data_IF_647744745198
#
_entry.id   IF_647744745198
#
_cell.length_a   1.000
_cell.length_b   1.000
_cell.length_c   1.000
_cell.angle_alpha   90.00
_cell.angle_beta   90.00
_cell.angle_gamma   90.00
#
_symmetry.space_group_name_H-M   'P 1'
#
loop_
_entity.id
_entity.type
_entity.pdbx_description
1 polymer ?
#
# COMPACT_ATOMS: atom_id res chain seq x y z
N UNK A 1 2.17 35.78 -27.44
CA UNK A 1 2.16 36.11 -26.16
C UNK A 1 1.18 36.61 -25.32
N UNK A 2 -0.14 37.18 -26.11
CA UNK A 2 -0.97 37.38 -25.52
C UNK A 2 -2.05 36.72 -25.18
N UNK A 3 -1.98 35.50 -25.75
CA UNK A 3 -3.02 34.05 -25.31
C UNK A 3 -2.82 33.79 -24.03
N UNK A 4 -2.22 33.99 -22.93
CA UNK A 4 -1.77 33.77 -21.50
C UNK A 4 -1.80 34.64 -20.28
N UNK A 5 -2.91 35.61 -20.84
CA UNK A 5 -3.10 36.72 -19.74
C UNK A 5 -4.95 36.75 -19.33
N UNK A 6 -5.65 35.86 -20.22
CA UNK A 6 -6.96 35.68 -19.90
C UNK A 6 -7.67 34.45 -19.07
N UNK A 7 -6.44 33.87 -18.45
CA UNK A 7 -6.84 32.28 -17.56
C UNK A 7 -7.57 33.50 -16.22
N UNK A 8 -8.85 33.48 -16.25
CA UNK A 8 -9.23 33.73 -14.71
C UNK A 8 -8.76 32.75 -13.46
N UNK A 9 -8.92 33.53 -12.58
CA UNK A 9 -8.30 32.54 -11.61
C UNK A 9 -9.60 31.55 -11.18
N UNK A 10 -9.28 30.47 -11.05
CA UNK A 10 -10.37 29.29 -10.70
C UNK A 10 -10.26 29.20 -9.42
N UNK A 11 -11.65 29.49 -8.98
CA UNK A 11 -11.91 29.29 -7.23
C UNK A 11 -10.99 28.25 -7.10
N UNK A 12 -10.55 28.52 -5.39
CA UNK A 12 -9.89 27.23 -5.00
C UNK A 12 -10.58 26.34 -4.61
N UNK A 13 -11.15 25.41 -4.70
CA UNK A 13 -12.05 24.10 -4.30
C UNK A 13 -10.91 23.40 -3.87
N UNK A 14 -9.74 23.38 -3.66
CA UNK A 14 -8.75 22.73 -3.46
C UNK A 14 -8.98 21.98 -2.20
N UNK A 15 -9.69 22.47 -1.02
CA UNK A 15 -8.98 21.96 0.45
C UNK A 15 -11.19 21.22 0.19
N UNK A 16 -11.62 20.00 0.58
CA UNK A 16 -12.60 19.49 1.35
C UNK A 16 -11.70 18.98 2.38
N UNK A 17 -12.33 19.72 3.17
CA UNK A 17 -12.22 19.43 5.01
C UNK A 17 -12.51 17.80 4.56
N UNK A 18 -11.76 17.05 5.55
CA UNK A 18 -12.01 15.82 6.22
C UNK A 18 -13.40 15.77 6.45
N UNK A 19 -14.48 15.52 6.54
CA UNK A 19 -15.93 15.45 7.00
C UNK A 19 -15.85 14.93 8.41
N UNK A 20 -15.91 15.92 8.93
CA UNK A 20 -16.22 15.67 10.45
C UNK A 20 -16.97 14.45 11.10
N UNK A 21 -16.58 13.07 10.67
CA UNK A 21 -16.87 12.06 11.09
C UNK A 21 -17.42 12.48 12.65
N UNK A 22 -18.54 12.60 13.29
CA UNK A 22 -19.23 13.22 14.47
C UNK A 22 -19.01 11.73 15.48
N UNK A 23 -19.45 10.49 14.17
CA UNK A 23 -19.15 9.70 15.12
C UNK A 23 -18.01 8.16 14.20
N UNK A 24 -17.66 7.55 15.14
CA UNK A 24 -16.21 6.61 14.61
C UNK A 24 -17.05 6.00 13.40
N UNK A 25 -16.61 5.79 11.99
CA UNK A 25 -16.86 4.95 11.25
C UNK A 25 -16.81 3.48 11.29
N UNK A 26 -15.83 3.46 12.30
CA UNK A 26 -15.97 1.68 12.59
C UNK A 26 -16.35 1.21 13.97
N UNK A 27 -17.66 2.29 14.70
CA UNK A 27 -18.27 1.72 15.82
C UNK A 27 -19.60 1.35 15.24
N UNK A 28 -20.08 0.43 14.47
CA UNK A 28 -21.83 0.23 14.26
C UNK A 28 -21.81 -0.52 14.22
N UNK A 29 -22.86 -1.23 15.10
CA UNK A 29 -23.24 -2.37 14.95
C UNK A 29 -22.59 -3.58 13.96
N UNK A 30 -22.41 -4.97 14.09
CA UNK A 30 -21.85 -5.88 12.93
C UNK A 30 -23.54 -6.48 12.67
N UNK A 31 -23.43 -6.46 11.04
CA UNK A 31 -24.68 -7.32 11.15
C UNK A 31 -25.13 -8.66 10.92
N UNK A 32 -26.31 -9.19 11.41
CA UNK A 32 -26.74 -10.30 11.71
C UNK A 32 -26.41 -11.45 10.94
N UNK A 33 -25.92 -12.74 10.87
CA UNK A 33 -25.57 -13.70 10.07
C UNK A 33 -26.83 -13.95 9.17
N UNK A 34 -26.16 -14.09 7.89
CA UNK A 34 -27.57 -14.06 6.90
C UNK A 34 -27.72 -15.92 6.81
N UNK A 35 -27.50 -16.81 7.81
CA UNK A 35 -27.92 -17.86 7.71
C UNK A 35 -27.60 -18.95 6.47
N UNK A 36 -26.30 -18.43 5.19
CA UNK A 36 -26.05 -19.44 4.51
C UNK A 36 -24.78 -20.44 4.76
N UNK A 37 -24.74 -21.11 3.89
CA UNK A 37 -23.33 -22.04 4.18
C UNK A 37 -22.66 -22.09 3.30
N UNK A 38 -21.84 -21.91 3.45
CA UNK A 38 -20.15 -22.57 2.50
C UNK A 38 -19.77 -23.45 2.50
N UNK A 39 -19.72 -24.14 1.81
CA UNK A 39 -19.40 -25.40 0.90
C UNK A 39 -18.19 -25.11 -0.36
N UNK A 40 -17.05 -25.75 0.13
CA UNK A 40 -15.90 -25.70 -0.77
C UNK A 40 -16.20 -27.26 -1.73
N UNK A 41 -15.95 -27.09 -2.75
CA UNK A 41 -15.99 -28.22 -4.13
C UNK A 41 -14.99 -27.80 -5.03
N UNK A 42 -14.51 -28.40 -4.89
CA UNK A 42 -12.62 -28.93 -5.87
C UNK A 42 -12.17 -27.00 -5.62
N UNK A 43 -11.76 -26.77 -4.43
CA UNK A 43 -11.22 -25.87 -4.20
C UNK A 43 -12.29 -24.15 -4.10
N UNK A 44 -13.18 -24.32 -4.73
CA UNK A 44 -14.29 -23.55 -5.15
C UNK A 44 -15.32 -22.99 -4.08
N UNK A 45 -15.13 -22.00 -3.68
CA UNK A 45 -16.67 -21.90 -2.10
C UNK A 45 -17.58 -21.09 -2.71
N UNK A 46 -18.33 -22.35 -2.62
CA UNK A 46 -20.11 -22.46 -3.24
C UNK A 46 -20.89 -21.40 -1.84
N UNK A 47 -21.58 -20.74 -2.46
CA UNK A 47 -22.40 -20.28 -1.29
C UNK A 47 -23.92 -20.89 -1.28
N UNK A 48 -24.29 -21.85 -0.36
CA UNK A 48 -25.66 -22.44 -0.10
C UNK A 48 -26.53 -21.58 0.60
N UNK A 49 -27.85 -21.64 0.67
CA UNK A 49 -29.45 -21.73 1.23
C UNK A 49 -28.95 -22.09 2.87
N UNK A 50 -30.08 -21.96 3.39
CA UNK A 50 -29.59 -22.47 4.86
C UNK A 50 -30.29 -24.60 4.51
N UNK A 51 -30.42 -24.67 3.57
CA UNK A 51 -31.17 -25.85 2.61
C UNK A 51 -29.96 -26.47 2.18
N UNK A 52 -28.88 -25.98 2.17
CA UNK A 52 -27.89 -26.29 1.50
C UNK A 52 -27.55 -26.44 -0.25
N UNK A 53 -28.72 -26.03 -0.88
CA UNK A 53 -28.72 -25.79 -2.53
C UNK A 53 -27.77 -24.28 -2.70
N UNK A 54 -27.09 -24.51 -3.89
CA UNK A 54 -26.59 -23.73 -4.21
C UNK A 54 -27.29 -22.24 -4.54
N UNK A 55 -27.15 -21.37 -4.21
CA UNK A 55 -27.74 -19.91 -4.59
C UNK A 55 -27.81 -19.67 -6.45
N UNK A 56 -29.17 -19.58 -6.85
CA UNK A 56 -29.27 -19.64 -8.24
C UNK A 56 -28.38 -18.29 -8.68
N UNK A 57 -28.39 -17.27 -8.23
CA UNK A 57 -27.88 -16.06 -8.73
C UNK A 57 -26.51 -16.05 -8.43
N UNK A 58 -25.85 -16.58 -7.59
CA UNK A 58 -24.28 -16.97 -7.63
C UNK A 58 -24.02 -17.88 -8.48
N UNK A 59 -24.55 -19.11 -8.76
CA UNK A 59 -24.36 -19.72 -9.55
C UNK A 59 -23.40 -19.27 -11.06
N UNK A 60 -24.07 -18.56 -11.48
CA UNK A 60 -23.98 -17.64 -12.61
C UNK A 60 -22.14 -16.56 -12.84
N UNK A 61 -21.64 -16.16 -11.16
CA UNK A 61 -21.08 -15.53 -10.82
C UNK A 61 -19.67 -16.43 -10.67
N UNK A 62 -20.17 -17.92 -10.40
CA UNK A 62 -18.90 -19.29 -10.24
C UNK A 62 -18.63 -19.32 -11.39
N UNK A 63 -17.50 -18.87 -11.89
CA UNK A 63 -16.24 -20.06 -13.12
C UNK A 63 -15.82 -20.87 -12.62
N UNK A 64 -15.74 -21.96 -13.33
CA UNK A 64 -15.39 -23.39 -13.05
C UNK A 64 -13.55 -23.09 -13.44
N UNK A 65 -12.85 -24.16 -13.18
CA UNK A 65 -11.67 -23.84 -12.80
C UNK A 65 -11.18 -24.13 -14.52
N UNK A 66 -11.87 -25.33 -14.95
CA UNK A 66 -11.73 -25.86 -16.27
C UNK A 66 -11.69 -25.05 -17.16
N UNK A 67 -13.29 -23.92 -17.38
CA UNK A 67 -13.41 -23.04 -18.01
C UNK A 67 -12.08 -21.98 -17.29
N UNK A 68 -11.58 -21.34 -16.62
CA UNK A 68 -10.55 -20.78 -16.05
C UNK A 68 -9.22 -20.53 -16.65
N UNK A 69 -8.92 -22.07 -16.92
CA UNK A 69 -8.14 -23.08 -17.45
C UNK A 69 -8.02 -22.97 -19.03
N UNK A 70 -8.91 -22.77 -19.85
CA UNK A 70 -9.18 -23.04 -21.10
C UNK A 70 -8.75 -21.30 -21.12
N UNK A 71 -9.60 -20.55 -21.10
CA UNK A 71 -9.84 -19.16 -21.20
C UNK A 71 -8.47 -18.44 -20.70
N UNK A 72 -7.52 -19.06 -19.97
CA UNK A 72 -5.99 -18.63 -19.47
C UNK A 72 -4.97 -19.02 -20.67
N UNK A 73 -5.28 -20.83 -21.29
CA UNK A 73 -4.23 -20.73 -22.30
C UNK A 73 -4.76 -20.25 -23.59
N UNK A 74 -5.98 -19.93 -23.92
CA UNK A 74 -6.39 -18.72 -25.17
C UNK A 74 -5.74 -17.42 -24.86
N UNK A 75 -5.75 -17.16 -23.85
CA UNK A 75 -4.79 -15.71 -23.60
C UNK A 75 -3.57 -16.24 -23.76
N UNK A 76 -2.73 -17.08 -23.21
CA UNK A 76 -1.44 -17.38 -23.63
C UNK A 76 -1.13 -17.66 -24.79
N UNK A 77 -1.93 -17.84 -25.77
CA UNK A 77 -1.62 -18.85 -27.34
C UNK A 77 -1.80 -17.08 -27.71
N UNK A 78 -2.76 -15.99 -27.60
CA UNK A 78 -2.73 -14.62 -28.00
C UNK A 78 -1.48 -13.86 -27.63
N UNK A 79 -0.88 -14.62 -26.69
CA UNK A 79 0.26 -13.64 -26.14
C UNK A 79 1.58 -14.04 -26.82
N UNK A 80 1.92 -14.91 -27.28
CA UNK A 80 2.50 -15.63 -28.12
C UNK A 80 2.89 -15.31 -29.67
N UNK A 81 1.54 -15.23 -29.90
CA UNK A 81 1.29 -14.67 -31.51
C UNK A 81 2.32 -13.51 -31.76
N UNK A 82 3.74 -13.73 -32.76
CA UNK A 82 4.40 -12.96 -32.87
C UNK A 82 3.70 -11.93 -33.88
N UNK A 83 2.72 -11.81 -34.76
CA UNK A 83 2.01 -10.96 -35.56
C UNK A 83 1.31 -10.04 -34.65
N UNK A 84 0.21 -10.49 -33.44
CA UNK A 84 -0.25 -9.44 -32.80
C UNK A 84 0.67 -9.07 -32.01
N UNK A 85 1.46 -9.68 -31.16
CA UNK A 85 2.65 -9.20 -30.55
C UNK A 85 3.70 -7.89 -31.13
N UNK A 86 3.71 -7.81 -32.71
CA UNK A 86 4.66 -7.21 -33.07
C UNK A 86 3.41 -5.80 -33.75
N UNK A 87 2.56 -6.22 -34.13
CA UNK A 87 1.26 -5.34 -34.60
C UNK A 87 1.14 -3.96 -32.77
N UNK A 88 1.06 -4.96 -31.94
CA UNK A 88 0.55 -3.97 -30.58
C UNK A 88 2.33 -3.12 -30.02
N UNK A 89 3.06 -3.63 -30.42
CA UNK A 89 4.78 -3.05 -30.03
C UNK A 89 4.47 -1.50 -31.15
N UNK A 90 3.99 -1.85 -32.48
CA UNK A 90 3.71 -0.69 -33.14
C UNK A 90 2.77 0.54 -32.69
N UNK A 91 1.91 -0.39 -32.11
CA UNK A 91 0.53 1.07 -31.40
C UNK A 91 1.30 1.39 -30.25
N UNK A 92 1.94 0.57 -29.26
CA UNK A 92 2.43 1.23 -28.53
C UNK A 92 3.53 2.64 -28.66
N UNK A 93 4.41 2.08 -29.69
CA UNK A 93 5.90 2.89 -30.20
C UNK A 93 5.01 4.08 -30.44
N UNK A 94 3.62 3.96 -31.41
CA UNK A 94 3.07 5.43 -31.81
C UNK A 94 2.16 6.30 -30.71
N UNK A 95 1.64 4.96 -29.97
CA UNK A 95 1.03 6.60 -28.32
C UNK A 95 2.07 6.77 -27.66
N UNK A 96 3.50 6.14 -27.72
CA UNK A 96 4.26 6.96 -26.96
C UNK A 96 5.20 8.10 -27.83
N UNK A 97 5.27 8.09 -29.04
CA UNK A 97 5.61 9.01 -29.83
C UNK A 97 3.93 10.68 -29.96
N UNK A 98 3.31 9.73 -29.83
CA UNK A 98 2.40 11.36 -30.01
C UNK A 98 2.00 11.68 -28.41
N UNK A 99 2.13 10.96 -27.57
CA UNK A 99 2.82 11.79 -25.98
C UNK A 99 3.73 12.40 -25.90
N UNK A 100 5.15 12.26 -26.85
CA UNK A 100 6.21 13.14 -26.61
C UNK A 100 6.00 14.13 -27.46
N UNK A 101 5.39 14.40 -28.60
CA UNK A 101 4.91 15.00 -29.09
C UNK A 101 4.01 15.91 -28.88
N UNK A 102 3.22 15.92 -27.78
CA UNK A 102 2.23 16.24 -26.81
C UNK A 102 2.87 17.22 -25.99
N UNK A 103 3.64 16.60 -25.37
CA UNK A 103 4.42 17.43 -24.13
C UNK A 103 5.34 18.34 -24.99
N UNK A 104 6.05 18.03 -25.89
CA UNK A 104 6.92 19.03 -26.68
C UNK A 104 6.18 20.20 -27.61
N UNK A 105 5.01 20.18 -27.78
CA UNK A 105 4.42 20.82 -28.27
C UNK A 105 3.14 22.17 -27.22
N UNK A 106 3.00 21.10 -25.60
CA UNK A 106 2.36 21.88 -25.05
C UNK A 106 2.94 22.36 -23.57
N UNK A 107 4.27 21.69 -23.03
CA UNK A 107 4.91 21.80 -21.88
C UNK A 107 5.03 23.37 -21.43
N UNK A 108 5.11 24.63 -22.34
CA UNK A 108 5.01 25.73 -21.70
C UNK A 108 3.53 26.37 -21.20
N UNK A 109 2.61 25.98 -22.11
CA UNK A 109 1.10 26.31 -21.63
C UNK A 109 0.80 25.25 -20.07
N UNK A 110 0.84 23.68 -20.05
CA UNK A 110 0.75 23.21 -19.45
C UNK A 110 1.46 24.05 -17.77
N UNK A 111 2.40 24.31 -18.24
CA UNK A 111 3.23 24.70 -16.62
C UNK A 111 2.56 26.00 -16.60
N UNK A 112 2.20 26.95 -17.71
CA UNK A 112 1.34 28.26 -17.10
C UNK A 112 0.08 27.75 -16.50
N UNK A 113 -0.70 26.94 -16.83
CA UNK A 113 -1.50 26.09 -16.24
C UNK A 113 -1.88 25.63 -14.70
N UNK A 114 -0.39 25.18 -14.34
CA UNK A 114 -0.34 24.75 -12.58
C UNK A 114 -0.23 26.11 -12.39
N UNK A 115 0.87 27.35 -12.59
CA UNK A 115 1.12 28.41 -12.34
C UNK A 115 -0.49 28.76 -11.64
N UNK A 116 -1.48 28.93 -12.61
CA UNK A 116 -2.41 29.91 -12.33
C UNK A 116 -3.68 29.17 -10.77
N UNK A 117 -3.39 27.53 -10.58
CA UNK A 117 -3.54 27.01 -9.43
C UNK A 117 -3.27 27.04 -8.18
N UNK A 118 -3.46 27.98 -7.48
CA UNK A 118 -2.43 28.47 -5.74
C UNK A 118 -2.31 26.80 -4.99
N UNK A 119 -1.66 26.33 -4.38
CA UNK A 119 -1.58 25.44 -3.60
C UNK A 119 -1.97 23.80 -4.03
N UNK A 120 -1.65 24.08 -5.46
CA UNK A 120 -1.94 22.33 -5.86
C UNK A 120 -0.91 21.97 -6.57
N UNK A 121 0.37 21.78 -5.72
CA UNK A 121 1.96 21.19 -6.03
C UNK A 121 2.05 20.08 -5.96
N UNK A 122 3.61 19.53 -6.25
CA UNK A 122 3.81 18.01 -5.41
C UNK A 122 3.79 18.22 -3.98
N UNK A 123 3.40 19.21 -3.01
CA UNK A 123 3.56 18.84 -1.52
C UNK A 123 2.27 18.45 -1.66
N UNK A 124 1.22 19.81 -1.87
CA UNK A 124 -0.49 19.63 -1.56
C UNK A 124 -1.47 18.70 -2.13
N UNK A 125 -1.00 18.12 -3.60
CA UNK A 125 -1.75 17.26 -4.05
C UNK A 125 -1.41 15.83 -2.71
N UNK A 126 -2.81 15.11 -2.98
CA UNK A 126 -3.02 13.91 -2.21
C UNK A 126 -2.16 12.85 -2.91
N UNK A 127 -1.11 12.26 -2.36
CA UNK A 127 -1.21 11.12 -3.37
C UNK A 127 -1.12 9.58 -2.26
N UNK A 128 -1.21 8.41 -2.96
CA UNK A 128 -1.83 7.35 -2.47
C UNK A 128 -0.50 6.41 -2.69
N UNK A 129 0.48 5.33 -1.93
CA UNK A 129 1.05 4.23 -2.25
C UNK A 129 0.37 2.81 -2.72
N UNK A 130 0.06 2.55 -3.50
CA UNK A 130 -0.82 1.93 -4.00
C UNK A 130 0.08 0.17 -3.71
N UNK A 131 1.03 -0.25 -3.10
CA UNK A 131 2.10 -1.11 -3.38
C UNK A 131 2.87 -1.28 -1.94
N UNK A 132 2.62 -1.24 -0.74
CA UNK A 132 2.38 -0.72 0.54
C UNK A 132 2.62 -2.41 1.22
N UNK A 133 3.82 -2.73 1.46
CA UNK A 133 3.35 -3.89 2.53
C UNK A 133 3.19 -3.40 3.99
N UNK A 134 2.14 -3.94 5.03
CA UNK A 134 2.11 -3.22 6.56
C UNK A 134 3.29 -3.24 7.36
N UNK A 135 4.04 -4.85 7.33
CA UNK A 135 4.98 -4.99 7.73
C UNK A 135 6.63 -4.16 7.75
N UNK A 136 6.16 -3.27 6.74
CA UNK A 136 7.47 -2.57 5.99
C UNK A 136 6.91 -1.33 5.98
N UNK A 137 6.45 -0.79 6.51
CA UNK A 137 5.63 0.24 6.48
C UNK A 137 6.85 1.44 6.95
N UNK A 138 7.14 1.06 7.84
CA UNK A 138 7.90 1.78 8.92
C UNK A 138 9.39 1.90 8.47
N UNK A 139 10.30 3.31 8.46
CA UNK A 139 11.54 3.51 8.32
C UNK A 139 12.45 2.91 9.63
N UNK A 140 13.48 2.04 9.23
CA UNK A 140 14.12 1.64 9.97
C UNK A 140 14.72 2.18 11.43
N UNK A 141 14.60 3.57 10.71
CA UNK A 141 15.39 4.68 12.40
C UNK A 141 14.13 5.00 13.18
N UNK A 142 12.81 5.16 12.87
CA UNK A 142 12.05 4.61 13.86
C UNK A 142 11.27 3.60 14.65
N UNK A 143 11.46 2.73 13.50
CA UNK A 143 11.70 1.05 14.40
C UNK A 143 12.78 0.97 15.18
N UNK A 144 13.79 1.36 14.93
CA UNK A 144 15.15 1.32 16.26
C UNK A 144 14.73 2.10 17.48
N UNK A 145 14.24 3.24 17.15
CA UNK A 145 14.26 4.41 18.44
C UNK A 145 12.74 3.85 18.83
N UNK A 146 11.84 3.36 18.30
CA UNK A 146 10.53 2.36 19.15
C UNK A 146 11.18 1.17 19.72
N UNK A 147 12.09 0.31 19.33
CA UNK A 147 12.81 -0.61 19.96
C UNK A 147 13.68 -0.39 21.51
N UNK A 148 14.64 0.53 20.78
CA UNK A 148 14.93 1.28 21.95
C UNK A 148 14.27 1.79 23.23
N UNK A 149 13.18 2.74 22.65
CA UNK A 149 12.07 3.51 24.25
C UNK A 149 11.85 2.18 24.76
N UNK A 150 10.93 1.02 24.08
CA UNK A 150 10.10 -0.39 24.82
C UNK A 150 11.28 -0.68 25.72
N UNK A 151 12.68 -1.43 24.93
CA UNK A 151 13.82 -1.38 25.73
C UNK A 151 13.98 -0.72 27.66
N UNK A 152 13.53 0.64 27.29
CA UNK A 152 14.20 1.50 28.57
C UNK A 152 12.65 1.55 29.20
N UNK A 153 11.50 1.62 28.77
CA UNK A 153 10.39 1.48 29.16
C UNK A 153 9.87 0.54 30.22
N UNK A 154 10.12 -0.59 29.19
CA UNK A 154 9.08 -1.89 29.53
C UNK A 154 9.87 -2.92 29.38
N UNK A 155 11.66 -3.12 29.79
CA UNK A 155 12.01 -3.98 29.52
C UNK A 155 11.62 -5.43 30.30
N UNK A 156 11.02 -5.73 31.71
CA UNK A 156 10.56 -6.33 32.27
C UNK A 156 9.10 -6.96 31.70
N UNK A 157 8.49 -6.60 30.85
CA UNK A 157 7.38 -7.09 29.91
C UNK A 157 7.55 -8.49 30.08
N UNK A 158 6.72 -9.48 30.11
CA UNK A 158 6.90 -10.11 29.66
C UNK A 158 5.59 -10.35 28.42
N UNK A 159 6.85 -10.70 26.87
CA UNK A 159 6.01 -10.43 25.47
C UNK A 159 6.43 -11.98 24.88
N UNK A 160 6.55 -13.15 25.25
CA UNK A 160 6.00 -14.52 24.91
C UNK A 160 6.37 -15.63 25.71
N UNK A 161 6.23 -16.82 25.27
CA UNK A 161 6.51 -17.84 26.12
C UNK A 161 6.99 -18.52 25.55
N UNK A 162 8.21 -19.34 26.03
CA UNK A 162 9.00 -20.24 25.13
C UNK A 162 9.22 -21.22 26.13
N UNK A 163 9.09 -22.73 25.47
CA UNK A 163 8.70 -23.80 26.19
C UNK A 163 8.26 -23.75 27.35
N UNK A 164 6.93 -23.29 27.31
CA UNK A 164 6.69 -22.82 28.91
C UNK A 164 7.18 -21.85 29.94
N UNK A 165 7.88 -21.28 30.07
CA UNK A 165 8.76 -20.03 30.73
C UNK A 165 8.33 -18.81 29.69
N UNK A 166 8.10 -17.83 30.21
CA UNK A 166 7.68 -16.81 30.29
C UNK A 166 9.00 -15.91 30.11
N UNK A 167 9.48 -15.43 29.08
CA UNK A 167 10.06 -14.48 28.50
C UNK A 167 10.15 -13.06 28.71
N UNK A 168 10.70 -11.84 29.20
CA UNK A 168 10.83 -10.47 29.22
C UNK A 168 11.36 -10.22 27.75
N UNK A 169 10.69 -9.31 27.81
CA UNK A 169 11.35 -7.91 26.43
C UNK A 169 13.18 -8.06 26.63
N UNK A 170 13.64 -7.70 27.61
CA UNK A 170 14.87 -7.99 27.62
C UNK A 170 15.73 -9.39 27.40
N UNK A 171 14.71 -10.48 28.04
CA UNK A 171 15.47 -11.78 27.24
C UNK A 171 15.62 -11.97 26.10
N UNK A 172 14.32 -11.91 25.44
CA UNK A 172 13.96 -11.97 24.07
C UNK A 172 15.26 -11.27 23.16
N UNK A 173 15.43 -9.87 23.81
CA UNK A 173 16.31 -8.75 23.03
C UNK A 173 17.85 -9.40 23.06
N UNK A 174 18.06 -9.78 24.28
CA UNK A 174 19.28 -10.63 24.32
C UNK A 174 19.78 -11.79 23.75
N UNK A 175 18.57 -12.86 23.62
CA UNK A 175 18.78 -13.92 23.14
C UNK A 175 18.67 -14.05 21.35
N UNK A 176 18.09 -12.70 20.78
CA UNK A 176 18.24 -11.88 19.59
C UNK A 176 19.36 -11.92 19.12
N UNK A 177 20.16 -10.72 20.20
CA UNK A 177 21.53 -10.31 19.89
C UNK A 177 22.53 -11.15 20.05
N UNK A 178 22.45 -12.42 20.25
CA UNK A 178 23.32 -13.76 20.85
C UNK A 178 23.33 -14.14 19.05
N UNK A 179 21.81 -14.51 18.43
CA UNK A 179 21.80 -15.34 16.99
C UNK A 179 22.28 -14.04 15.99
N UNK A 180 22.48 -12.86 16.05
CA UNK A 180 22.43 -12.03 14.96
C UNK A 180 23.29 -10.86 15.20
N UNK A 181 24.82 -11.01 14.92
CA UNK A 181 25.79 -10.63 15.58
C UNK A 181 25.70 -9.10 15.60
N UNK A 182 25.10 -8.77 14.07
CA UNK A 182 25.29 -7.21 13.58
C UNK A 182 23.92 -6.33 13.84
N UNK A 183 23.21 -6.91 15.11
CA UNK A 183 22.36 -6.48 15.37
C UNK A 183 22.37 -6.40 16.86
N UNK A 184 22.28 -4.57 17.38
CA UNK A 184 22.62 -4.37 18.66
C UNK A 184 21.56 -3.06 19.13
N UNK A 185 20.84 -3.70 19.90
CA UNK A 185 20.00 -2.90 20.88
C UNK A 185 21.47 -2.05 21.91
N UNK A 186 21.78 -1.46 21.83
CA UNK A 186 22.37 -0.93 23.33
C UNK A 186 21.94 0.08 23.62
N UNK A 187 21.39 -0.84 25.77
CA UNK A 187 21.13 0.51 26.32
C UNK A 187 21.81 1.64 26.32
N UNK A 188 21.06 2.52 27.13
CA UNK A 188 21.88 3.72 26.97
C UNK A 188 22.42 3.94 28.25
N UNK A 189 23.59 3.93 27.98
CA UNK A 189 25.04 4.32 29.18
C UNK A 189 24.46 5.64 29.68
N UNK A 190 24.34 5.66 30.76
CA UNK A 190 24.39 6.72 31.76
C UNK A 190 25.95 7.69 31.27
N UNK A 191 26.61 6.83 31.49
CA UNK A 191 27.95 7.25 31.02
C UNK A 191 28.45 8.26 29.93
N UNK A 192 27.49 8.17 29.09
CA UNK A 192 27.47 8.53 27.35
C UNK A 192 27.64 10.32 27.47
N UNK A 193 27.42 10.79 28.69
CA UNK A 193 27.48 12.31 28.59
C UNK A 193 28.76 13.41 27.91
N UNK A 194 29.26 12.56 27.19
CA UNK A 194 30.57 13.32 26.67
C UNK A 194 30.89 13.55 25.07
N UNK A 195 30.01 12.39 24.19
CA UNK A 195 30.61 12.36 22.91
C UNK A 195 29.68 13.17 22.14
N UNK A 196 30.64 14.28 21.42
CA UNK A 196 30.18 15.62 21.24
C UNK A 196 30.02 15.20 19.47
N UNK A 197 28.98 15.83 19.41
CA UNK A 197 28.19 16.26 17.79
C UNK A 197 29.29 15.94 16.75
N UNK A 198 29.93 14.55 16.77
CA UNK A 198 30.25 14.53 14.88
C UNK A 198 29.37 14.88 13.55
N UNK A 199 29.67 15.04 12.99
CA UNK A 199 29.16 16.07 11.94
C UNK A 199 28.66 14.74 10.80
N UNK A 200 27.53 14.80 10.44
CA UNK A 200 27.52 13.63 8.91
C UNK A 200 26.80 15.04 8.15
N UNK A 201 27.83 15.50 7.46
CA UNK A 201 27.52 16.33 5.76
C UNK A 201 26.46 15.10 4.97
N UNK A 202 26.34 15.16 4.00
CA UNK A 202 25.22 14.77 2.87
C UNK A 202 26.39 14.08 2.17
#
# INVERSE_FOLDING_TARGET
MELLLNLKPVENIAYHEPVDLENNPFGGPLPDSSNYILKSVKGIIHVCDSNGELLPDLKEHCTSLEEFMLDFQFLQDLMIDGPLKSYCYRRLSYLLHKYQLHVLLNEVRELAEQKVVPHRDFYNVRKVDTHVHAASCMNHKHLLRFMKKKMKTDAATVVYIEKGVPMTLEQAVAQHQSRVPNFKIRPHCSCAQGYKKGFYTL
#
